data_IF_193457808818
#
_entry.id   IF_193457808818
#
_cell.length_a   1.000
_cell.length_b   1.000
_cell.length_c   1.000
_cell.angle_alpha   90.00
_cell.angle_beta   90.00
_cell.angle_gamma   90.00
#
_symmetry.space_group_name_H-M   'P 1'
#
loop_
_entity.id
_entity.type
_entity.pdbx_description
1 polymer ?
2 non-polymer ?
3 non-polymer ?
4 non-polymer ?
5 water ?
#
# COMPACT_ATOMS: atom_id res chain seq x y z
N UNK A 1 -5.10 -16.78 -8.97
CA UNK A 1 -6.18 -15.73 -9.00
C UNK A 1 -5.61 -14.34 -8.78
N UNK A 2 -4.33 -14.12 -9.12
CA UNK A 2 -3.65 -12.79 -9.12
C UNK A 2 -4.55 -11.72 -9.78
N UNK A 3 -5.27 -12.11 -10.84
CA UNK A 3 -6.08 -11.19 -11.65
C UNK A 3 -7.17 -10.54 -10.80
N UNK A 4 -7.61 -11.17 -9.70
CA UNK A 4 -8.68 -10.56 -8.88
C UNK A 4 -8.19 -9.27 -8.17
N UNK A 5 -6.90 -9.02 -8.11
CA UNK A 5 -6.39 -7.74 -7.58
C UNK A 5 -6.49 -6.61 -8.60
N UNK A 6 -6.56 -6.94 -9.88
CA UNK A 6 -6.55 -5.93 -10.92
C UNK A 6 -7.82 -5.09 -10.87
N UNK A 7 -7.65 -3.80 -11.06
CA UNK A 7 -8.77 -2.85 -11.15
C UNK A 7 -8.55 -1.63 -10.29
N UNK A 8 -9.63 -0.97 -9.99
CA UNK A 8 -9.64 0.33 -9.31
C UNK A 8 -10.39 0.14 -8.00
N UNK A 9 -9.75 0.61 -6.92
CA UNK A 9 -10.18 0.34 -5.56
C UNK A 9 -10.26 1.63 -4.79
N UNK A 10 -11.35 1.80 -4.03
CA UNK A 10 -11.55 3.03 -3.26
C UNK A 10 -11.62 2.72 -1.78
N UNK A 11 -11.00 3.59 -0.96
CA UNK A 11 -10.97 3.33 0.50
C UNK A 11 -12.38 3.50 1.09
N UNK A 12 -12.85 2.53 1.88
CA UNK A 12 -14.15 2.64 2.58
C UNK A 12 -13.98 2.54 4.11
N UNK A 13 -12.83 2.11 4.62
CA UNK A 13 -12.64 2.02 6.08
C UNK A 13 -11.16 2.06 6.43
N UNK A 14 -10.85 2.52 7.64
CA UNK A 14 -9.47 2.55 8.13
C UNK A 14 -9.46 2.38 9.64
N UNK A 15 -8.47 1.68 10.13
CA UNK A 15 -8.10 1.56 11.56
C UNK A 15 -6.61 1.61 11.72
N UNK A 16 -6.16 2.39 12.72
CA UNK A 16 -4.75 2.50 13.17
C UNK A 16 -3.82 3.08 12.08
N UNK A 17 -4.37 3.77 11.08
CA UNK A 17 -3.49 4.36 10.03
C UNK A 17 -2.63 5.46 10.66
N UNK A 18 -3.25 6.31 11.49
CA UNK A 18 -2.50 7.43 12.13
C UNK A 18 -1.38 6.84 12.99
N UNK A 19 -1.69 5.77 13.72
CA UNK A 19 -0.67 5.10 14.59
C UNK A 19 0.45 4.53 13.73
N UNK A 20 0.09 3.92 12.59
CA UNK A 20 1.10 3.33 11.68
C UNK A 20 2.03 4.43 11.16
N UNK A 21 1.44 5.53 10.67
CA UNK A 21 2.24 6.67 10.16
C UNK A 21 3.12 7.23 11.27
N UNK A 22 2.62 7.40 12.49
CA UNK A 22 3.46 7.90 13.61
C UNK A 22 4.67 6.98 13.82
N UNK A 23 4.45 5.70 13.66
CA UNK A 23 5.49 4.64 13.86
C UNK A 23 6.60 4.76 12.81
N UNK A 24 6.32 5.38 11.68
CA UNK A 24 7.34 5.57 10.61
C UNK A 24 7.98 6.96 10.67
N UNK A 25 7.59 7.79 11.65
CA UNK A 25 8.20 9.12 11.78
C UNK A 25 7.51 10.17 10.95
N UNK A 26 6.25 9.90 10.57
CA UNK A 26 5.50 10.90 9.77
C UNK A 26 4.97 11.94 10.74
N UNK A 27 5.24 13.20 10.50
CA UNK A 27 4.87 14.25 11.48
C UNK A 27 3.38 14.51 11.45
N UNK A 28 2.87 15.13 12.52
CA UNK A 28 1.40 15.27 12.81
C UNK A 28 0.73 16.02 11.65
N UNK A 29 1.37 17.08 11.19
CA UNK A 29 0.77 17.90 10.12
C UNK A 29 0.54 17.06 8.85
N UNK A 30 1.50 16.21 8.47
CA UNK A 30 1.41 15.32 7.30
C UNK A 30 0.39 14.20 7.61
N UNK A 31 0.39 13.64 8.81
CA UNK A 31 -0.61 12.60 9.16
C UNK A 31 -2.02 13.15 8.99
N UNK A 32 -2.24 14.39 9.41
CA UNK A 32 -3.58 15.01 9.33
C UNK A 32 -4.04 15.04 7.88
N UNK A 33 -3.16 15.45 6.98
CA UNK A 33 -3.50 15.52 5.53
C UNK A 33 -3.74 14.12 4.99
N UNK A 34 -2.84 13.19 5.29
CA UNK A 34 -2.91 11.82 4.77
C UNK A 34 -4.22 11.15 5.20
N UNK A 35 -4.74 11.50 6.38
CA UNK A 35 -5.92 10.76 6.91
C UNK A 35 -7.24 11.35 6.44
N UNK A 36 -7.23 12.58 5.94
CA UNK A 36 -8.52 13.23 5.66
C UNK A 36 -8.82 13.17 4.16
N UNK A 37 -8.19 12.23 3.45
CA UNK A 37 -8.61 11.84 2.06
C UNK A 37 -8.98 10.35 2.01
N UNK A 38 -9.86 9.95 1.09
CA UNK A 38 -10.08 8.49 0.78
C UNK A 38 -9.40 8.21 -0.55
N UNK A 39 -8.19 7.64 -0.50
CA UNK A 39 -7.46 7.36 -1.72
C UNK A 39 -8.10 6.31 -2.62
N UNK A 40 -7.68 6.39 -3.89
CA UNK A 40 -7.98 5.37 -4.92
C UNK A 40 -6.67 4.66 -5.20
N UNK A 41 -6.73 3.35 -5.35
CA UNK A 41 -5.57 2.51 -5.73
C UNK A 41 -5.93 1.78 -7.01
N UNK A 42 -5.09 1.93 -8.01
CA UNK A 42 -5.26 1.23 -9.31
C UNK A 42 -4.16 0.19 -9.40
N UNK A 43 -4.56 -1.07 -9.64
CA UNK A 43 -3.58 -2.17 -9.81
C UNK A 43 -3.75 -2.66 -11.25
N UNK A 44 -2.67 -2.64 -12.01
CA UNK A 44 -2.73 -3.00 -13.44
C UNK A 44 -1.52 -3.90 -13.76
N UNK A 45 -1.61 -4.57 -14.90
CA UNK A 45 -0.56 -5.51 -15.32
C UNK A 45 -0.41 -5.40 -16.82
N UNK A 46 0.83 -5.47 -17.26
CA UNK A 46 1.15 -5.42 -18.72
C UNK A 46 2.32 -6.38 -18.88
N UNK A 47 2.08 -7.54 -19.46
CA UNK A 47 3.03 -8.65 -19.43
C UNK A 47 3.33 -9.05 -18.00
N UNK A 48 4.62 -9.10 -17.64
CA UNK A 48 4.97 -9.47 -16.27
C UNK A 48 5.27 -8.24 -15.45
N UNK A 49 4.91 -7.05 -15.94
CA UNK A 49 5.10 -5.81 -15.15
C UNK A 49 3.79 -5.40 -14.52
N UNK A 50 3.78 -5.35 -13.19
CA UNK A 50 2.65 -4.83 -12.43
C UNK A 50 2.88 -3.37 -12.11
N UNK A 51 1.79 -2.61 -12.07
CA UNK A 51 1.82 -1.20 -11.68
C UNK A 51 0.78 -0.98 -10.62
N UNK A 52 1.18 -0.27 -9.57
CA UNK A 52 0.28 0.16 -8.52
C UNK A 52 0.35 1.67 -8.43
N UNK A 53 -0.81 2.29 -8.60
CA UNK A 53 -0.98 3.74 -8.54
C UNK A 53 -1.87 4.07 -7.35
N UNK A 54 -1.49 5.10 -6.62
CA UNK A 54 -2.34 5.61 -5.56
C UNK A 54 -2.57 7.07 -5.84
N UNK A 55 -3.85 7.43 -5.85
CA UNK A 55 -4.32 8.78 -6.18
C UNK A 55 -4.98 9.35 -4.94
N UNK A 56 -4.55 10.54 -4.54
CA UNK A 56 -5.31 11.35 -3.55
C UNK A 56 -4.96 12.83 -3.67
N UNK A 57 -5.34 13.61 -2.65
CA UNK A 57 -4.90 15.02 -2.43
C UNK A 57 -3.63 15.09 -1.52
N UNK A 58 -3.26 14.07 -0.71
CA UNK A 58 -1.93 14.04 0.03
C UNK A 58 -0.81 13.91 -1.03
N UNK A 59 -0.96 12.95 -1.94
CA UNK A 59 0.06 12.75 -2.98
C UNK A 59 -0.50 11.80 -4.06
N UNK A 60 0.16 11.78 -5.20
CA UNK A 60 -0.05 10.66 -6.16
C UNK A 60 1.26 9.86 -6.15
N UNK A 61 1.20 8.53 -6.20
CA UNK A 61 2.39 7.69 -6.33
C UNK A 61 2.11 6.64 -7.41
N UNK A 62 3.18 6.11 -7.92
CA UNK A 62 3.09 5.00 -8.90
C UNK A 62 4.36 4.19 -8.72
N UNK A 63 4.20 2.88 -8.63
CA UNK A 63 5.37 1.98 -8.69
C UNK A 63 5.08 0.91 -9.72
N UNK A 64 6.13 0.44 -10.35
CA UNK A 64 6.08 -0.66 -11.32
C UNK A 64 7.14 -1.68 -10.94
N UNK A 65 6.80 -2.94 -11.09
CA UNK A 65 7.67 -4.01 -10.59
C UNK A 65 7.27 -5.35 -11.23
N UNK A 66 8.19 -6.28 -11.20
CA UNK A 66 7.94 -7.67 -11.45
C UNK A 66 7.84 -8.43 -10.14
N UNK A 67 6.94 -9.41 -10.07
CA UNK A 67 6.86 -10.22 -8.86
C UNK A 67 8.22 -10.81 -8.60
N UNK A 68 8.66 -10.73 -7.32
CA UNK A 68 9.88 -11.40 -6.94
C UNK A 68 11.17 -10.77 -7.37
N UNK A 69 11.15 -9.56 -7.89
CA UNK A 69 12.37 -8.81 -8.29
C UNK A 69 12.46 -7.51 -7.49
N UNK A 70 13.53 -7.39 -6.71
CA UNK A 70 13.77 -6.21 -5.84
C UNK A 70 13.82 -4.93 -6.69
N UNK A 71 13.24 -3.84 -6.18
CA UNK A 71 13.26 -2.56 -6.87
C UNK A 71 13.45 -1.45 -5.84
N UNK A 72 13.92 -0.32 -6.36
CA UNK A 72 14.06 0.89 -5.54
C UNK A 72 12.70 1.62 -5.58
N UNK A 73 12.30 2.11 -4.40
CA UNK A 73 11.02 2.86 -4.24
C UNK A 73 11.28 4.08 -3.34
N UNK A 74 10.63 5.17 -3.68
CA UNK A 74 10.53 6.33 -2.77
C UNK A 74 9.09 6.49 -2.37
N UNK A 75 8.81 6.23 -1.11
CA UNK A 75 7.44 6.19 -0.60
C UNK A 75 6.81 7.56 -0.54
N UNK A 76 5.50 7.55 -0.29
CA UNK A 76 4.72 8.78 -0.27
C UNK A 76 5.29 9.73 0.79
N UNK A 77 5.78 9.17 1.89
CA UNK A 77 6.36 9.89 3.07
C UNK A 77 7.91 10.10 2.89
N UNK A 78 8.42 9.89 1.68
CA UNK A 78 9.80 10.24 1.26
C UNK A 78 10.83 9.28 1.87
N UNK A 79 10.45 8.04 2.27
CA UNK A 79 11.47 7.03 2.58
C UNK A 79 11.99 6.46 1.25
N UNK A 80 13.31 6.42 1.09
CA UNK A 80 13.95 5.62 0.04
C UNK A 80 14.17 4.22 0.60
N UNK A 81 13.53 3.25 -0.04
CA UNK A 81 13.46 1.87 0.46
C UNK A 81 13.86 0.89 -0.68
N UNK A 82 14.17 -0.30 -0.20
CA UNK A 82 14.39 -1.46 -1.09
C UNK A 82 13.14 -2.32 -0.97
N UNK A 83 12.49 -2.57 -2.10
CA UNK A 83 11.14 -3.18 -2.09
C UNK A 83 11.11 -4.46 -2.87
N UNK A 84 10.17 -5.30 -2.48
CA UNK A 84 9.86 -6.49 -3.29
C UNK A 84 8.40 -6.84 -3.08
N UNK A 85 7.77 -7.28 -4.14
CA UNK A 85 6.36 -7.70 -4.08
C UNK A 85 6.29 -9.14 -4.47
N UNK A 86 5.63 -9.90 -3.61
CA UNK A 86 5.48 -11.35 -3.78
C UNK A 86 4.03 -11.75 -3.62
N UNK A 87 3.75 -12.99 -4.04
CA UNK A 87 2.43 -13.61 -3.88
C UNK A 87 2.62 -14.80 -2.94
N UNK A 88 2.00 -14.75 -1.78
CA UNK A 88 2.10 -15.81 -0.73
C UNK A 88 0.70 -16.37 -0.52
N UNK A 89 0.36 -17.39 -1.30
CA UNK A 89 -1.02 -17.88 -1.30
C UNK A 89 -1.92 -16.82 -1.93
N UNK A 90 -2.88 -16.35 -1.20
CA UNK A 90 -3.72 -15.29 -1.77
C UNK A 90 -3.31 -13.90 -1.34
N UNK A 91 -2.17 -13.75 -0.76
CA UNK A 91 -1.73 -12.44 -0.21
C UNK A 91 -0.74 -11.84 -1.19
N UNK A 92 -0.99 -10.61 -1.64
CA UNK A 92 0.00 -9.82 -2.41
C UNK A 92 0.81 -8.97 -1.42
N UNK A 93 2.05 -9.36 -1.20
CA UNK A 93 2.89 -8.83 -0.07
C UNK A 93 3.89 -7.86 -0.64
N UNK A 94 3.81 -6.63 -0.22
CA UNK A 94 4.79 -5.58 -0.58
C UNK A 94 5.68 -5.33 0.62
N UNK A 95 6.94 -5.76 0.56
CA UNK A 95 7.92 -5.55 1.64
C UNK A 95 8.78 -4.34 1.28
N UNK A 96 8.95 -3.43 2.25
CA UNK A 96 9.85 -2.27 2.14
C UNK A 96 10.90 -2.43 3.25
N UNK A 97 12.17 -2.34 2.88
CA UNK A 97 13.34 -2.38 3.81
C UNK A 97 14.18 -1.13 3.71
N UNK A 98 14.64 -0.65 4.86
CA UNK A 98 15.61 0.49 4.86
C UNK A 98 16.20 0.54 6.25
N UNK A 99 17.47 0.89 6.28
CA UNK A 99 18.13 1.32 7.54
C UNK A 99 17.96 0.29 8.63
N UNK A 100 18.02 -1.00 8.27
CA UNK A 100 17.93 -2.06 9.25
C UNK A 100 16.51 -2.35 9.75
N UNK A 101 15.49 -1.77 9.14
CA UNK A 101 14.11 -2.03 9.54
C UNK A 101 13.27 -2.34 8.29
N UNK A 102 12.00 -2.59 8.53
CA UNK A 102 11.09 -3.02 7.44
C UNK A 102 9.64 -2.74 7.80
N UNK A 103 8.81 -2.72 6.75
CA UNK A 103 7.34 -2.70 6.90
C UNK A 103 6.74 -3.55 5.78
N UNK A 104 5.64 -4.20 6.06
CA UNK A 104 4.90 -4.92 5.00
C UNK A 104 3.55 -4.24 4.77
N UNK A 105 3.13 -4.26 3.51
CA UNK A 105 1.83 -3.79 3.04
C UNK A 105 1.23 -5.01 2.34
N UNK A 106 0.29 -5.66 2.98
CA UNK A 106 -0.25 -6.95 2.53
C UNK A 106 -1.66 -6.74 2.02
N UNK A 107 -1.96 -7.20 0.82
CA UNK A 107 -3.31 -7.10 0.24
C UNK A 107 -3.90 -8.50 0.10
N UNK A 108 -5.14 -8.64 0.55
CA UNK A 108 -5.86 -9.92 0.46
C UNK A 108 -7.31 -9.61 0.08
N UNK A 109 -7.96 -10.48 -0.69
CA UNK A 109 -9.37 -10.28 -1.07
C UNK A 109 -10.18 -11.17 -0.13
N UNK A 110 -11.11 -10.54 0.54
CA UNK A 110 -12.01 -11.17 1.51
C UNK A 110 -13.43 -10.66 1.18
N UNK A 111 -14.29 -11.58 0.77
CA UNK A 111 -15.70 -11.26 0.49
C UNK A 111 -15.75 -10.18 -0.60
N UNK A 112 -14.87 -10.20 -1.59
CA UNK A 112 -14.87 -9.21 -2.68
C UNK A 112 -14.19 -7.87 -2.35
N UNK A 113 -13.84 -7.61 -1.08
CA UNK A 113 -13.19 -6.37 -0.62
C UNK A 113 -11.70 -6.63 -0.59
N UNK A 114 -10.95 -5.57 -0.81
CA UNK A 114 -9.48 -5.67 -0.73
C UNK A 114 -9.05 -5.12 0.63
N UNK A 115 -8.47 -6.01 1.44
CA UNK A 115 -8.00 -5.68 2.80
C UNK A 115 -6.52 -5.42 2.70
N UNK A 116 -6.08 -4.21 3.03
CA UNK A 116 -4.65 -3.83 3.06
C UNK A 116 -4.21 -3.74 4.49
N UNK A 117 -3.31 -4.62 4.91
CA UNK A 117 -2.78 -4.65 6.26
C UNK A 117 -1.36 -4.09 6.22
N UNK A 118 -1.09 -3.05 6.97
CA UNK A 118 0.23 -2.40 7.02
C UNK A 118 0.82 -2.74 8.40
N UNK A 119 2.00 -3.34 8.41
CA UNK A 119 2.65 -3.78 9.66
C UNK A 119 4.00 -3.11 9.76
N UNK A 120 4.25 -2.42 10.89
CA UNK A 120 5.60 -1.89 11.19
C UNK A 120 5.83 -2.13 12.66
N UNK A 121 6.63 -3.13 12.97
CA UNK A 121 6.81 -3.60 14.35
C UNK A 121 5.47 -3.95 14.96
N UNK A 122 5.11 -3.35 16.07
CA UNK A 122 3.77 -3.66 16.67
C UNK A 122 2.66 -2.78 16.11
N UNK A 123 2.94 -1.84 15.21
CA UNK A 123 1.88 -0.98 14.60
C UNK A 123 1.26 -1.80 13.46
N UNK A 124 -0.01 -2.10 13.57
CA UNK A 124 -0.80 -2.80 12.54
C UNK A 124 -2.06 -1.99 12.16
N UNK A 125 -2.21 -1.66 10.85
CA UNK A 125 -3.18 -0.80 10.33
C UNK A 125 -3.94 -1.65 9.35
N UNK A 126 -5.27 -1.52 9.34
CA UNK A 126 -6.11 -2.14 8.36
C UNK A 126 -6.82 -1.06 7.57
N UNK A 127 -6.66 -1.11 6.27
CA UNK A 127 -7.23 -0.20 5.26
C UNK A 127 -8.17 -1.05 4.40
N UNK A 128 -9.44 -0.73 4.36
CA UNK A 128 -10.40 -1.55 3.61
C UNK A 128 -10.80 -0.83 2.34
N UNK A 129 -10.71 -1.54 1.21
CA UNK A 129 -11.00 -0.96 -0.12
C UNK A 129 -12.12 -1.74 -0.81
N UNK A 130 -12.95 -1.01 -1.56
CA UNK A 130 -14.07 -1.62 -2.34
C UNK A 130 -13.78 -1.38 -3.83
N UNK A 131 -14.10 -2.37 -4.67
CA UNK A 131 -13.81 -2.27 -6.09
C UNK A 131 -14.77 -1.27 -6.72
N UNK A 132 -14.27 -0.40 -7.59
CA UNK A 132 -15.09 0.45 -8.48
C UNK A 132 -15.59 -0.39 -9.68
N UNK A 133 -16.80 -0.06 -10.11
CA UNK A 133 -17.60 -0.59 -11.26
C UNK A 133 -17.18 0.11 -12.54
X LIG B 1 -3.48 3.82 1.81
X LIG B 1 2.67 5.34 3.49
X LIG B 1 2.36 6.33 4.62
X LIG B 1 3.42 6.36 5.68
X LIG B 1 2.05 7.74 4.13
X LIG B 1 -2.38 3.15 1.20
X LIG B 1 -2.60 3.10 -0.18
X LIG B 1 -1.07 3.81 1.69
X LIG B 1 -0.43 3.20 2.74
X LIG B 1 0.74 3.70 3.31
X LIG B 1 1.40 4.81 2.80
X LIG B 1 0.79 5.42 1.69
X LIG B 1 -0.44 4.95 1.16
X LIG B 1 -4.27 3.06 2.05
X LIG B 1 -3.42 5.11 2.11
X LIG C 1 -16.13 6.76 6.64
X LIG C 1 -15.06 5.79 6.44
X LIG C 1 -13.79 6.47 6.84
X LIG C 1 -12.58 5.86 6.34
X LIG C 1 -11.52 6.83 6.52
X LIG C 1 -11.66 7.68 5.33
X LIG C 1 -10.97 8.96 5.44
X LIG C 1 -11.88 10.02 5.63
X LIG C 1 -12.07 11.00 4.56
X LIG C 1 -13.42 11.50 4.58
X LIG C 1 -14.01 11.47 3.25
X LIG C 1 -15.56 11.62 3.16
X LIG C 1 -16.25 10.51 2.55
X LIG D 1 -4.81 -11.07 8.65
X LIG D 1 -4.07 -10.08 7.97
X LIG D 1 -3.24 -10.86 7.03
X LIG D 1 -2.05 -10.29 6.58
X LIG D 1 -1.29 -9.63 7.55
X LIG D 1 0.14 -9.35 7.24
X LIG D 1 0.71 -10.63 6.64
X LIG D 1 2.16 -10.71 6.72
X LIG D 1 2.80 -11.64 5.71
X LIG D 1 1.93 -12.75 5.50
X LIG D 1 2.56 -14.04 5.57
X LIG D 1 1.56 -15.12 5.80
X LIG D 1 1.15 -15.43 4.49
X LIG D 1 1.24 -16.78 4.27
X LIG D 1 -0.23 -17.02 4.08
X LIG D 1 -0.57 -16.78 2.76
X LIG E 1 1.82 0.19 -1.64
X LIG E 1 2.03 -1.03 -1.65
X LIG E 1 0.70 0.72 -1.60
X LIG E 1 3.05 1.16 -1.51
#
# INVERSE_FOLDING_TARGET
>A
MVDAFLGTWKLVDSKNFDDYMKSLGVGFATRQVASMTKPTTIIEKNGDILTLKTHSTFKNTEISFKLGVEFDETTADDRKVKSIVTLDGGKLVHLQKWDGQETTLVRELIDGKLILTLTHGTAVCTRTYEKEA
>B hetero
1 IBP C1 C2 C3 C4 C5 C6 C7 C8 C9 C10 C11 C12 C13 O1 O2
>C hetero
1 P6G O1 C2 C3 O4 C5 C6 O7 C8 C9 O10 C11 C12 O13
>D hetero
1 P6G O1 C2 C3 O4 C5 C6 O7 C8 C9 O10 C11 C12 O13 C14 C15 O16
>E hetero
1 ACY C O OXT CH3
#
